data_IF_628969594486
#
_entry.id   IF_628969594486
#
_cell.length_a   1.000
_cell.length_b   1.000
_cell.length_c   1.000
_cell.angle_alpha   90.00
_cell.angle_beta   90.00
_cell.angle_gamma   90.00
#
_symmetry.space_group_name_H-M   'P 1'
#
loop_
_entity.id
_entity.type
_entity.pdbx_description
1 polymer ?
#
# COMPACT_ATOMS: atom_id res chain seq x y z
N UNK A 1 -18.10 -25.27 -30.45
CA UNK A 1 -17.71 -26.12 -29.83
C UNK A 1 -16.50 -26.24 -28.35
N UNK A 2 -15.63 -25.61 -28.57
CA UNK A 2 -14.82 -25.10 -27.21
C UNK A 2 -15.71 -24.14 -26.30
N UNK A 3 -16.43 -23.26 -26.75
CA UNK A 3 -17.22 -21.99 -26.04
C UNK A 3 -18.68 -22.99 -25.08
N UNK A 4 -19.34 -24.00 -26.03
CA UNK A 4 -20.26 -24.76 -25.66
C UNK A 4 -19.45 -25.85 -24.45
N UNK A 5 -18.41 -26.36 -24.76
CA UNK A 5 -17.54 -27.06 -24.00
C UNK A 5 -17.27 -26.31 -22.34
N UNK A 6 -16.91 -25.62 -22.89
CA UNK A 6 -16.20 -24.28 -21.62
C UNK A 6 -17.52 -23.92 -20.81
N UNK A 7 -19.09 -23.70 -21.02
CA UNK A 7 -19.87 -23.48 -20.61
C UNK A 7 -20.87 -24.28 -19.98
N UNK A 8 -20.42 -26.13 -20.21
CA UNK A 8 -20.67 -27.00 -19.77
C UNK A 8 -19.60 -27.46 -19.04
N UNK A 9 -18.85 -27.03 -19.00
CA UNK A 9 -17.71 -27.86 -17.61
C UNK A 9 -18.09 -26.16 -16.61
N UNK A 10 -18.49 -24.84 -16.93
CA UNK A 10 -18.63 -23.71 -16.11
C UNK A 10 -19.94 -24.85 -15.13
N UNK A 11 -21.29 -25.17 -15.99
CA UNK A 11 -22.09 -25.44 -15.60
C UNK A 11 -22.28 -26.58 -14.36
N UNK A 12 -20.89 -27.67 -14.88
CA UNK A 12 -21.06 -28.83 -14.14
C UNK A 12 -19.62 -28.57 -13.00
N UNK A 13 -18.75 -27.54 -13.04
CA UNK A 13 -18.48 -26.81 -11.73
C UNK A 13 -19.24 -26.30 -11.18
N UNK A 14 -20.26 -25.61 -11.55
CA UNK A 14 -21.48 -25.17 -10.01
C UNK A 14 -21.96 -25.67 -9.84
N UNK A 15 -21.79 -27.36 -9.88
CA UNK A 15 -22.52 -28.71 -8.90
C UNK A 15 -22.50 -27.86 -7.70
N UNK A 16 -23.54 -27.51 -7.17
CA UNK A 16 -23.72 -27.27 -5.69
C UNK A 16 -22.53 -27.10 -4.94
N UNK A 17 -21.93 -25.85 -4.98
CA UNK A 17 -21.07 -25.71 -3.79
C UNK A 17 -22.26 -25.50 -2.53
N UNK A 18 -22.67 -26.03 -1.65
CA UNK A 18 -23.62 -25.85 -0.70
C UNK A 18 -22.66 -25.33 0.34
N UNK A 19 -22.77 -23.68 0.53
CA UNK A 19 -22.56 -22.72 1.21
C UNK A 19 -23.08 -22.88 2.28
N UNK A 20 -22.74 -23.07 3.64
CA UNK A 20 -22.99 -23.10 4.84
C UNK A 20 -24.22 -22.43 4.98
N UNK A 21 -25.26 -22.56 5.46
CA UNK A 21 -26.00 -21.36 5.73
C UNK A 21 -26.05 -20.76 6.95
N UNK A 22 -26.63 -19.41 7.38
CA UNK A 22 -25.94 -18.72 8.55
C UNK A 22 -27.06 -19.71 9.88
N UNK A 23 -27.81 -20.52 9.72
CA UNK A 23 -28.01 -21.27 10.80
C UNK A 23 -27.12 -22.09 11.50
N UNK A 24 -26.51 -22.67 10.17
CA UNK A 24 -25.71 -23.58 10.57
C UNK A 24 -24.44 -23.15 11.19
N UNK A 25 -24.22 -21.92 10.69
CA UNK A 25 -22.71 -21.67 11.29
C UNK A 25 -23.03 -21.24 12.72
N UNK A 26 -24.06 -20.56 13.19
CA UNK A 26 -24.79 -20.37 14.27
C UNK A 26 -24.71 -21.43 15.47
N UNK A 27 -25.37 -22.83 15.08
CA UNK A 27 -25.03 -23.95 15.20
C UNK A 27 -23.63 -24.80 16.22
N UNK A 28 -22.90 -24.36 14.94
CA UNK A 28 -21.34 -24.62 15.34
C UNK A 28 -20.47 -23.49 15.96
N UNK A 29 -21.02 -22.20 16.32
CA UNK A 29 -20.37 -21.31 17.74
C UNK A 29 -20.82 -21.80 18.54
N UNK A 30 -22.54 -21.86 18.75
CA UNK A 30 -22.81 -22.24 20.21
C UNK A 30 -22.32 -23.53 20.70
N UNK A 31 -22.14 -24.53 19.48
CA UNK A 31 -20.99 -25.94 20.23
C UNK A 31 -19.92 -25.84 20.61
N UNK A 32 -19.40 -25.19 19.69
CA UNK A 32 -17.82 -24.77 19.99
C UNK A 32 -17.85 -23.43 21.39
N UNK A 33 -18.74 -22.89 21.69
CA UNK A 33 -18.66 -22.18 23.06
C UNK A 33 -18.66 -22.81 24.13
N UNK A 34 -20.11 -23.67 23.96
CA UNK A 34 -20.46 -24.84 25.28
C UNK A 34 -19.62 -25.74 25.39
N UNK A 35 -19.06 -26.41 24.26
CA UNK A 35 -18.19 -27.71 24.22
C UNK A 35 -19.08 -28.90 25.05
N UNK A 36 -20.46 -29.09 25.08
CA UNK A 36 -20.56 -30.05 26.47
C UNK A 36 -22.25 -30.42 25.38
N UNK A 37 -22.76 -31.25 25.71
CA UNK A 37 -24.07 -31.99 25.05
C UNK A 37 -25.37 -31.04 25.65
N UNK A 38 -25.81 -30.58 24.56
CA UNK A 38 -26.92 -29.65 24.68
C UNK A 38 -28.23 -30.11 25.69
N UNK A 39 -28.94 -31.66 25.42
CA UNK A 39 -29.41 -32.40 25.98
C UNK A 39 -29.39 -32.89 27.33
N UNK A 40 -27.86 -33.21 28.01
CA UNK A 40 -27.43 -33.28 29.16
C UNK A 40 -27.20 -31.55 29.96
N UNK A 41 -26.94 -30.66 29.31
CA UNK A 41 -27.27 -29.70 30.11
C UNK A 41 -28.42 -29.20 30.58
N UNK A 42 -29.58 -29.58 29.65
CA UNK A 42 -30.67 -29.21 30.30
C UNK A 42 -31.22 -30.64 30.85
N UNK A 43 -30.61 -31.44 30.70
CA UNK A 43 -31.05 -32.50 31.71
C UNK A 43 -32.25 -33.43 31.02
N UNK A 44 -32.29 -33.27 29.36
CA UNK A 44 -33.67 -34.25 29.01
C UNK A 44 -33.09 -35.07 27.76
N UNK A 45 -34.46 -35.96 27.19
CA UNK A 45 -33.33 -37.48 26.53
C UNK A 45 -33.48 -35.96 25.47
N UNK A 46 -32.77 -37.15 24.16
CA UNK A 46 -32.42 -36.17 22.74
C UNK A 46 -33.85 -36.07 22.30
N UNK A 47 -34.64 -37.20 22.41
CA UNK A 47 -36.00 -37.47 22.18
C UNK A 47 -37.45 -36.27 22.63
N UNK A 48 -36.63 -35.70 23.66
CA UNK A 48 -37.68 -34.66 24.08
C UNK A 48 -38.12 -33.66 22.85
N UNK A 49 -39.70 -33.35 23.24
CA UNK A 49 -40.31 -32.45 22.59
C UNK A 49 -40.24 -31.27 22.75
N UNK A 50 -40.68 -30.03 22.16
CA UNK A 50 -40.76 -28.84 22.32
C UNK A 50 -41.19 -28.18 23.58
N UNK A 51 -41.74 -29.08 24.10
CA UNK A 51 -42.76 -28.45 25.48
C UNK A 51 -41.33 -29.23 26.35
N UNK A 52 -41.15 -30.19 26.38
CA UNK A 52 -40.18 -30.63 27.32
C UNK A 52 -38.69 -29.72 27.55
N UNK A 53 -38.04 -29.52 26.08
CA UNK A 53 -36.99 -28.20 26.01
C UNK A 53 -37.74 -27.15 26.88
N UNK A 54 -38.78 -26.48 26.69
CA UNK A 54 -39.44 -25.32 26.67
C UNK A 54 -39.51 -25.53 28.84
N UNK A 55 -39.73 -26.51 29.22
CA UNK A 55 -40.24 -26.67 30.39
C UNK A 55 -38.51 -26.73 31.61
N UNK A 56 -37.59 -27.11 30.87
CA UNK A 56 -36.36 -27.50 31.17
C UNK A 56 -35.63 -26.13 30.85
N UNK A 57 -35.71 -25.60 30.09
CA UNK A 57 -34.68 -24.28 30.14
C UNK A 57 -35.48 -23.52 31.16
N UNK A 58 -36.93 -23.12 31.45
CA UNK A 58 -37.24 -22.32 32.63
C UNK A 58 -36.94 -22.53 33.93
N UNK A 59 -36.63 -23.99 33.96
CA UNK A 59 -36.73 -24.69 35.10
C UNK A 59 -35.20 -24.42 35.52
N UNK A 60 -34.25 -24.34 35.18
CA UNK A 60 -32.68 -23.50 35.27
C UNK A 60 -32.29 -22.06 34.29
N UNK A 61 -33.35 -21.21 34.15
CA UNK A 61 -33.31 -20.25 34.07
C UNK A 61 -33.42 -19.08 35.27
N UNK A 62 -34.45 -19.85 36.34
CA UNK A 62 -34.79 -19.06 37.24
C UNK A 62 -33.63 -19.80 38.65
N UNK A 63 -33.27 -20.69 37.85
CA UNK A 63 -31.54 -21.15 39.13
C UNK A 63 -30.31 -20.25 38.82
N UNK A 64 -30.03 -19.75 37.41
CA UNK A 64 -29.05 -19.42 36.81
C UNK A 64 -29.17 -17.65 36.81
N UNK A 65 -30.62 -17.60 37.08
CA UNK A 65 -30.93 -16.11 36.49
C UNK A 65 -29.60 -14.88 37.22
N UNK A 66 -28.95 -14.06 36.67
CA UNK A 66 -28.09 -13.65 36.80
C UNK A 66 -28.42 -12.84 38.02
N UNK A 67 -29.84 -11.97 38.56
CA UNK A 67 -30.32 -11.48 39.89
C UNK A 67 -30.27 -11.83 40.84
N UNK A 68 -30.44 -13.01 40.81
CA UNK A 68 -30.16 -14.23 41.94
C UNK A 68 -28.80 -14.42 42.38
N UNK A 69 -28.41 -14.78 41.68
CA UNK A 69 -26.32 -14.86 41.71
C UNK A 69 -25.39 -14.11 40.78
N UNK A 70 -24.68 -13.58 41.64
CA UNK A 70 -24.13 -12.54 40.76
C UNK A 70 -22.78 -12.93 40.90
N UNK A 71 -22.18 -14.24 41.02
CA UNK A 71 -21.30 -14.51 40.57
C UNK A 71 -20.97 -14.50 38.63
N UNK A 72 -19.57 -14.17 38.44
CA UNK A 72 -19.24 -14.02 37.25
C UNK A 72 -19.31 -15.52 35.89
N UNK A 73 -19.28 -16.72 36.64
CA UNK A 73 -19.82 -17.39 36.16
C UNK A 73 -21.36 -17.87 35.60
N UNK A 74 -21.96 -17.77 36.74
CA UNK A 74 -23.56 -17.97 36.41
C UNK A 74 -23.93 -16.66 35.08
N UNK A 75 -23.38 -15.62 34.78
CA UNK A 75 -23.83 -15.00 33.49
C UNK A 75 -22.92 -15.50 32.52
N UNK A 76 -22.19 -16.55 32.13
CA UNK A 76 -21.89 -17.22 31.24
C UNK A 76 -22.64 -18.28 31.18
N UNK A 77 -22.64 -19.15 31.79
CA UNK A 77 -23.44 -20.16 32.45
C UNK A 77 -24.79 -19.82 31.41
N UNK A 78 -25.93 -18.68 32.02
CA UNK A 78 -27.10 -18.24 31.77
C UNK A 78 -26.83 -17.83 30.08
N UNK A 79 -26.57 -17.46 29.79
CA UNK A 79 -25.86 -16.96 28.27
C UNK A 79 -25.91 -17.84 27.62
N UNK A 80 -25.12 -19.45 28.14
CA UNK A 80 -25.19 -20.05 27.38
C UNK A 80 -26.34 -21.60 27.17
N UNK A 81 -26.96 -21.25 28.34
CA UNK A 81 -28.33 -21.72 28.74
C UNK A 81 -29.37 -21.47 27.56
N UNK A 82 -29.27 -20.17 27.35
CA UNK A 82 -29.71 -19.13 25.97
C UNK A 82 -30.08 -19.35 24.92
N UNK A 83 -28.11 -19.66 24.50
CA UNK A 83 -28.07 -19.99 23.02
C UNK A 83 -28.37 -21.55 22.99
N UNK A 84 -28.00 -22.67 23.77
CA UNK A 84 -28.36 -23.61 23.69
C UNK A 84 -29.92 -23.69 23.79
N UNK A 85 -31.04 -23.28 24.20
CA UNK A 85 -32.17 -23.41 24.12
C UNK A 85 -32.49 -22.75 22.74
N UNK A 86 -32.09 -21.45 21.96
CA UNK A 86 -32.66 -21.27 21.01
C UNK A 86 -31.94 -22.07 19.71
N UNK A 87 -31.10 -22.93 20.04
CA UNK A 87 -30.46 -24.27 18.99
C UNK A 87 -31.45 -25.05 18.87
N UNK A 88 -32.04 -25.52 20.14
CA UNK A 88 -32.69 -26.84 20.29
C UNK A 88 -34.28 -26.36 20.23
N UNK A 89 -34.63 -25.02 20.68
CA UNK A 89 -36.22 -24.81 19.39
C UNK A 89 -36.33 -24.64 18.80
N UNK A 90 -35.38 -24.56 17.80
CA UNK A 90 -35.76 -24.80 16.06
C UNK A 90 -35.10 -25.97 15.61
N UNK A 91 -36.59 -26.38 15.21
CA UNK A 91 -36.18 -28.00 14.24
C UNK A 91 -35.31 -27.68 13.45
N UNK A 92 -34.71 -26.91 12.60
CA UNK A 92 -33.72 -26.65 11.62
C UNK A 92 -32.46 -26.52 12.47
N UNK A 93 -32.25 -25.56 13.21
CA UNK A 93 -30.76 -25.90 14.22
C UNK A 93 -31.10 -27.24 14.92
N UNK A 94 -31.96 -27.77 15.59
CA UNK A 94 -31.88 -28.68 16.51
C UNK A 94 -30.89 -30.21 15.18
N UNK A 95 -31.44 -29.91 14.24
CA UNK A 95 -31.30 -30.80 12.90
C UNK A 95 -29.76 -30.72 12.78
N UNK A 96 -29.12 -29.53 13.09
CA UNK A 96 -27.76 -29.71 12.34
C UNK A 96 -26.68 -29.69 13.48
N UNK A 97 -27.60 -29.39 14.91
CA UNK A 97 -26.94 -29.75 16.07
C UNK A 97 -26.71 -31.36 15.98
N UNK A 98 -27.76 -32.27 16.39
CA UNK A 98 -28.13 -33.65 15.84
C UNK A 98 -26.61 -34.66 15.22
N UNK A 99 -26.55 -33.46 13.60
CA UNK A 99 -25.31 -33.64 12.50
C UNK A 99 -23.97 -33.80 12.99
N UNK A 100 -23.95 -32.54 14.17
CA UNK A 100 -22.77 -32.30 14.66
C UNK A 100 -22.25 -33.21 15.81
N UNK A 101 -23.50 -33.83 16.56
CA UNK A 101 -23.30 -34.67 17.20
C UNK A 101 -22.55 -36.32 17.34
N UNK A 102 -23.23 -36.31 15.54
CA UNK A 102 -23.11 -38.05 14.56
C UNK A 102 -21.34 -37.77 14.29
N UNK A 103 -21.45 -36.70 13.49
CA UNK A 103 -20.07 -36.30 12.98
C UNK A 103 -18.88 -35.92 13.11
N UNK A 104 -19.25 -34.90 14.10
CA UNK A 104 -18.19 -33.56 15.29
C UNK A 104 -18.23 -32.46 14.22
N UNK A 105 -17.69 -31.80 15.06
CA UNK A 105 -17.42 -29.98 13.92
C UNK A 105 -16.65 -30.28 12.48
N UNK A 106 -16.97 -29.66 11.72
CA UNK A 106 -16.54 -29.42 10.39
C UNK A 106 -15.19 -29.40 10.49
N UNK A 107 -14.34 -30.00 9.42
CA UNK A 107 -13.13 -29.67 9.46
C UNK A 107 -12.26 -28.68 9.87
N UNK A 108 -12.60 -27.80 9.07
CA UNK A 108 -12.21 -26.41 9.18
C UNK A 108 -12.62 -25.68 10.43
N UNK A 109 -13.00 -25.89 10.97
CA UNK A 109 -13.14 -25.17 12.48
C UNK A 109 -12.38 -25.42 13.70
N UNK A 110 -12.21 -26.80 13.42
CA UNK A 110 -11.08 -27.75 14.09
C UNK A 110 -9.84 -26.71 13.31
N UNK A 111 -9.32 -26.08 14.77
CA UNK A 111 -7.87 -26.05 14.53
C UNK A 111 -6.67 -26.83 14.05
N UNK A 112 -6.75 -28.31 14.21
CA UNK A 112 -6.37 -29.35 13.83
C UNK A 112 -6.03 -29.14 11.95
N UNK A 113 -7.20 -28.80 11.69
CA UNK A 113 -7.21 -28.60 9.81
C UNK A 113 -6.14 -28.00 9.81
N UNK A 114 -5.57 -26.54 10.18
CA UNK A 114 -4.84 -25.75 9.64
C UNK A 114 -3.55 -26.52 9.75
N UNK A 115 -3.42 -27.52 10.88
CA UNK A 115 -1.98 -28.18 11.57
C UNK A 115 -1.83 -29.62 10.62
N UNK A 116 -3.24 -30.42 10.23
CA UNK A 116 -2.88 -31.35 9.41
C UNK A 116 -2.51 -31.44 8.22
N UNK A 117 -3.68 -30.03 7.31
CA UNK A 117 -3.76 -29.68 5.77
C UNK A 117 -2.36 -28.77 5.45
N UNK A 118 -2.25 -27.87 6.30
CA UNK A 118 -0.89 -26.33 5.60
C UNK A 118 0.41 -26.89 5.94
N UNK A 119 0.66 -27.33 7.34
CA UNK A 119 2.03 -27.93 7.73
C UNK A 119 2.76 -28.65 6.77
N UNK A 120 2.28 -29.56 5.95
CA UNK A 120 2.92 -30.24 4.77
C UNK A 120 3.44 -29.75 3.14
N UNK A 121 2.89 -27.99 2.95
CA UNK A 121 3.42 -27.39 1.90
C UNK A 121 5.21 -27.15 2.43
N UNK A 122 5.45 -27.62 1.24
CA UNK A 122 6.84 -27.85 0.78
C UNK A 122 7.56 -26.20 0.69
N UNK A 123 8.23 -25.98 0.88
CA UNK A 123 9.00 -24.59 0.19
C UNK A 123 8.51 -24.26 -0.84
N UNK A 124 8.54 -25.26 -2.14
CA UNK A 124 8.04 -25.08 -3.19
C UNK A 124 6.81 -24.54 -3.50
N UNK A 125 5.49 -25.09 -2.77
CA UNK A 125 4.30 -24.92 -2.58
C UNK A 125 4.18 -23.66 -2.43
N UNK A 126 4.77 -23.02 -1.16
CA UNK A 126 4.78 -21.52 -0.65
C UNK A 126 5.36 -20.60 -1.51
N UNK A 127 6.08 -20.75 -2.15
CA UNK A 127 7.23 -20.13 -3.18
C UNK A 127 6.01 -19.80 -4.26
N UNK A 128 5.95 -21.05 -4.95
CA UNK A 128 4.33 -20.98 -6.06
C UNK A 128 2.82 -20.19 -4.98
N UNK A 129 2.38 -20.21 -4.29
CA UNK A 129 1.53 -19.39 -3.53
C UNK A 129 1.98 -17.76 -3.49
N UNK A 130 3.44 -17.80 -3.24
CA UNK A 130 3.43 -16.14 -2.65
C UNK A 130 3.68 -15.58 -4.20
N UNK A 131 4.31 -16.67 -5.04
CA UNK A 131 4.11 -15.69 -6.63
C UNK A 131 2.90 -15.73 -7.67
N UNK A 132 1.97 -16.55 -7.14
CA UNK A 132 0.92 -16.38 -7.61
C UNK A 132 0.00 -14.91 -6.83
N UNK A 133 -0.24 -15.08 -5.89
CA UNK A 133 -0.33 -13.25 -4.95
C UNK A 133 0.58 -12.28 -5.35
N UNK A 134 1.63 -12.40 -5.42
CA UNK A 134 2.36 -11.47 -5.83
C UNK A 134 2.06 -11.30 -7.64
N UNK A 135 1.90 -11.83 -8.63
CA UNK A 135 1.23 -11.69 -9.87
C UNK A 135 0.18 -11.13 -9.82
N UNK A 136 -0.88 -11.74 -8.98
CA UNK A 136 -2.38 -11.15 -8.98
C UNK A 136 -1.81 -9.43 -8.70
N UNK A 137 -1.51 -8.73 -7.25
CA UNK A 137 -1.28 -7.75 -6.71
C UNK A 137 -0.47 -7.02 -7.68
N UNK A 138 0.59 -7.26 -8.64
CA UNK A 138 1.31 -6.94 -9.68
C UNK A 138 -0.43 -6.28 -10.82
N UNK A 139 -0.85 -7.25 -11.13
CA UNK A 139 -1.95 -6.92 -12.22
C UNK A 139 -2.87 -5.83 -11.21
N UNK A 140 -3.07 -5.98 -10.18
CA UNK A 140 -4.05 -5.00 -9.81
C UNK A 140 -3.54 -4.02 -9.71
N UNK A 141 -2.08 -3.50 -9.61
CA UNK A 141 -1.45 -2.26 -9.01
C UNK A 141 -1.49 -1.73 -10.87
N UNK A 142 -0.90 -2.45 -12.17
CA UNK A 142 -1.19 -2.23 -13.03
C UNK A 142 -2.48 -1.39 -13.60
N UNK A 143 -3.60 -2.03 -13.20
CA UNK A 143 -4.92 -1.72 -13.47
C UNK A 143 -5.07 -0.16 -12.25
N UNK A 144 -4.81 -0.15 -11.12
CA UNK A 144 -4.66 1.08 -10.37
C UNK A 144 -3.71 2.30 -11.23
N UNK A 145 -2.51 2.12 -11.73
CA UNK A 145 -2.18 3.34 -12.61
C UNK A 145 -2.85 3.30 -13.97
N UNK A 146 -3.86 2.17 -14.32
CA UNK A 146 -4.17 2.97 -15.74
C UNK A 146 -5.78 3.95 -15.05
N UNK A 147 -6.52 3.23 -14.24
CA UNK A 147 -7.69 4.15 -13.78
C UNK A 147 -6.72 5.49 -13.43
N UNK A 148 -6.19 6.21 -12.49
CA UNK A 148 -5.73 6.94 -12.26
C UNK A 148 -5.32 7.32 -13.69
N UNK A 149 -4.62 7.20 -14.54
CA UNK A 149 -4.59 7.94 -16.24
C UNK A 149 -5.39 8.27 -16.59
N UNK A 150 -6.65 7.29 -16.79
CA UNK A 150 -8.27 7.57 -16.77
C UNK A 150 -8.84 8.71 -16.34
N UNK A 151 -8.63 8.77 -15.17
CA UNK A 151 -9.25 9.90 -14.63
C UNK A 151 -8.71 11.10 -14.86
N UNK A 152 -7.30 11.30 -14.88
CA UNK A 152 -6.42 12.47 -15.07
C UNK A 152 -6.77 13.17 -16.23
N UNK A 153 -6.85 11.79 -17.62
CA UNK A 153 -6.88 12.42 -18.88
C UNK A 153 -8.67 12.87 -18.82
N UNK A 154 -9.81 13.06 -18.08
CA UNK A 154 -11.07 12.87 -18.12
C UNK A 154 -10.77 14.42 -17.44
N UNK A 155 -10.45 14.81 -16.42
CA UNK A 155 -10.17 15.71 -16.20
C UNK A 155 -9.32 17.34 -16.93
N UNK A 156 -8.67 16.86 -17.96
CA UNK A 156 -8.26 17.23 -18.34
C UNK A 156 -8.91 17.51 -19.75
N UNK A 157 -9.26 16.50 -20.05
CA UNK A 157 -10.44 16.80 -21.27
C UNK A 157 -11.90 17.96 -20.50
N UNK A 158 -12.39 17.77 -19.22
CA UNK A 158 -13.09 18.83 -19.24
C UNK A 158 -12.52 19.86 -18.74
N UNK A 159 -11.94 20.49 -18.44
CA UNK A 159 -10.84 21.78 -18.70
C UNK A 159 -10.67 22.14 -19.77
N UNK A 160 -10.49 21.32 -20.81
CA UNK A 160 -10.42 21.75 -22.23
C UNK A 160 -11.29 22.78 -22.78
N UNK A 161 -12.42 21.86 -22.60
CA UNK A 161 -13.74 21.65 -23.17
C UNK A 161 -14.47 23.38 -22.36
N UNK A 162 -13.94 23.51 -20.94
CA UNK A 162 -14.86 24.55 -20.39
C UNK A 162 -13.72 25.98 -20.75
N UNK A 163 -12.50 25.73 -21.48
CA UNK A 163 -11.70 27.03 -22.22
C UNK A 163 -12.13 27.32 -23.30
N UNK A 164 -13.69 26.43 -24.17
CA UNK A 164 -13.34 27.12 -25.32
C UNK A 164 -12.88 26.47 -26.42
N UNK A 165 -12.13 25.75 -26.62
CA UNK A 165 -10.52 25.73 -27.75
C UNK A 165 -11.33 24.40 -28.41
N UNK A 166 -12.08 24.23 -29.27
CA UNK A 166 -12.39 23.87 -30.24
C UNK A 166 -11.98 21.81 -30.19
N UNK A 167 -12.20 21.12 -29.64
CA UNK A 167 -12.46 19.52 -29.90
C UNK A 167 -11.66 18.88 -30.59
N UNK A 168 -10.37 19.53 -30.65
CA UNK A 168 -9.24 18.32 -31.34
C UNK A 168 -8.41 18.17 -30.41
N UNK A 169 -9.21 17.33 -29.84
CA UNK A 169 -8.20 15.73 -29.24
C UNK A 169 -9.11 14.92 -28.35
N UNK A 170 -10.30 14.92 -27.66
CA UNK A 170 -11.46 13.38 -27.65
C UNK A 170 -10.27 12.57 -28.62
N UNK A 171 -10.71 12.54 -29.52
CA UNK A 171 -10.37 10.86 -30.24
C UNK A 171 -8.71 10.94 -30.19
N UNK A 172 -7.99 11.69 -30.33
CA UNK A 172 -6.53 11.85 -30.42
C UNK A 172 -5.91 11.47 -28.81
N UNK A 173 -6.33 12.02 -27.94
CA UNK A 173 -6.09 11.78 -26.36
C UNK A 173 -6.64 10.72 -25.84
N UNK A 174 -7.58 9.92 -26.35
CA UNK A 174 -8.22 8.19 -26.15
C UNK A 174 -7.42 7.01 -26.70
N UNK A 175 -6.93 7.04 -28.14
CA UNK A 175 -5.92 6.20 -28.38
C UNK A 175 -4.26 6.23 -27.69
N UNK A 176 -4.60 4.96 -27.13
CA UNK A 176 -3.31 4.84 -26.78
C UNK A 176 -3.26 4.56 -25.26
N UNK A 177 -3.96 4.76 -24.47
CA UNK A 177 -3.51 3.98 -22.91
C UNK A 177 -3.50 2.25 -23.16
N UNK A 178 -2.28 2.20 -22.86
CA UNK A 178 -2.00 0.34 -23.32
C UNK A 178 -3.08 -0.04 -21.87
N UNK A 179 -4.13 -0.77 -22.56
CA UNK A 179 -4.48 -1.68 -21.08
C UNK A 179 -3.80 -2.04 -20.49
N UNK A 180 -3.64 -2.50 -19.12
CA UNK A 180 -2.73 -3.51 -18.48
C UNK A 180 -3.34 -5.34 -19.10
N UNK A 181 -2.25 -5.79 -19.64
CA UNK A 181 -2.14 -6.51 -20.37
C UNK A 181 -2.05 -8.15 -19.40
N UNK A 182 -2.51 -8.85 -19.60
CA UNK A 182 -2.11 -10.04 -18.70
C UNK A 182 -0.61 -10.60 -19.06
N UNK A 183 -0.29 -10.32 -20.42
CA UNK A 183 1.02 -10.87 -20.89
C UNK A 183 1.76 -9.87 -19.90
N UNK A 184 1.73 -9.23 -19.22
CA UNK A 184 3.06 -8.52 -18.74
C UNK A 184 2.87 -9.06 -17.45
N UNK A 185 2.89 -10.15 -17.25
CA UNK A 185 2.89 -10.65 -15.70
C UNK A 185 4.04 -11.23 -15.09
N UNK A 186 4.51 -11.71 -14.09
CA UNK A 186 5.37 -11.97 -14.03
C UNK A 186 5.82 -13.80 -14.95
N UNK A 187 4.85 -14.47 -14.63
CA UNK A 187 5.02 -15.79 -15.09
C UNK A 187 5.24 -16.14 -16.80
N UNK A 188 5.39 -14.61 -17.51
CA UNK A 188 5.76 -14.43 -19.03
C UNK A 188 6.88 -13.70 -19.08
N UNK A 189 6.70 -12.49 -17.73
CA UNK A 189 7.57 -11.79 -17.90
C UNK A 189 9.30 -12.80 -17.69
N UNK A 190 9.34 -13.70 -16.72
CA UNK A 190 10.33 -14.33 -16.15
C UNK A 190 11.20 -14.78 -17.37
N UNK A 191 10.24 -16.03 -17.82
CA UNK A 191 10.77 -16.64 -19.09
C UNK A 191 12.07 -15.69 -20.09
N UNK A 192 10.92 -14.70 -20.56
CA UNK A 192 12.33 -13.71 -21.65
C UNK A 192 12.75 -12.95 -21.10
N UNK A 193 13.04 -12.79 -20.00
CA UNK A 193 14.05 -11.84 -19.51
C UNK A 193 14.79 -13.22 -19.26
N UNK A 194 14.88 -14.12 -18.81
CA UNK A 194 15.76 -15.45 -18.51
C UNK A 194 16.49 -15.59 -20.26
N UNK A 195 15.74 -15.44 -20.81
CA UNK A 195 16.66 -15.45 -22.45
C UNK A 195 17.01 -14.34 -22.59
N UNK A 196 16.32 -13.14 -22.65
CA UNK A 196 17.10 -11.94 -22.92
C UNK A 196 18.12 -11.71 -21.89
N UNK A 197 18.75 -12.51 -20.82
CA UNK A 197 19.79 -12.82 -19.69
C UNK A 197 21.13 -13.37 -20.58
N UNK A 198 20.17 -15.01 -21.15
CA UNK A 198 21.11 -15.77 -21.53
C UNK A 198 21.54 -15.62 -22.90
N UNK A 199 21.27 -14.62 -24.00
CA UNK A 199 21.42 -13.74 -25.18
C UNK A 199 22.61 -12.94 -25.15
N UNK A 200 22.20 -11.78 -23.56
CA UNK A 200 22.72 -10.61 -23.52
C UNK A 200 23.93 -10.52 -22.98
N UNK A 201 24.35 -11.61 -21.92
CA UNK A 201 25.54 -11.83 -20.59
C UNK A 201 26.63 -11.97 -21.85
N UNK A 202 26.79 -12.92 -22.57
CA UNK A 202 28.00 -13.05 -23.00
C UNK A 202 28.35 -12.20 -24.24
N UNK A 203 27.38 -11.49 -24.85
CA UNK A 203 28.07 -9.92 -25.26
C UNK A 203 28.24 -8.83 -24.66
N UNK A 204 27.73 -8.90 -23.74
CA UNK A 204 27.98 -8.21 -22.43
C UNK A 204 29.25 -8.35 -21.76
N UNK A 205 29.59 -9.50 -21.74
CA UNK A 205 31.00 -9.65 -20.74
C UNK A 205 32.55 -9.75 -22.09
N UNK A 206 31.59 -9.99 -23.42
CA UNK A 206 32.91 -9.40 -24.54
C UNK A 206 33.01 -7.98 -24.68
N UNK A 207 32.03 -7.64 -24.55
CA UNK A 207 32.38 -6.07 -24.50
C UNK A 207 33.05 -5.46 -22.96
N UNK A 208 32.96 -5.72 -21.92
CA UNK A 208 33.53 -6.09 -20.71
C UNK A 208 35.30 -6.44 -20.71
N UNK A 209 35.24 -7.38 -21.60
CA UNK A 209 36.56 -8.15 -21.43
C UNK A 209 37.52 -7.27 -22.50
N UNK A 210 36.64 -6.74 -24.12
CA UNK A 210 37.80 -5.97 -25.24
C UNK A 210 37.80 -4.30 -23.86
N UNK A 211 36.70 -3.86 -23.20
CA UNK A 211 37.39 -2.48 -22.10
C UNK A 211 38.54 -2.81 -21.04
N UNK A 212 38.25 -3.96 -20.87
CA UNK A 212 39.89 -4.50 -19.77
C UNK A 212 41.11 -4.77 -20.66
N UNK A 213 40.75 -4.97 -21.52
CA UNK A 213 42.33 -5.64 -22.55
C UNK A 213 42.98 -4.30 -23.10
N UNK A 214 41.76 -3.07 -23.73
CA UNK A 214 42.26 -2.02 -24.15
C UNK A 214 43.44 -1.24 -22.66
N UNK A 215 42.23 -0.97 -21.37
CA UNK A 215 42.80 -0.02 -20.27
C UNK A 215 44.60 -1.26 -20.03
N UNK A 216 44.63 -2.45 -20.19
CA UNK A 216 45.95 -3.33 -19.86
C UNK A 216 46.67 -2.78 -21.07
N UNK A 217 46.21 -2.44 -22.06
CA UNK A 217 47.33 -2.45 -23.45
C UNK A 217 47.94 -0.88 -23.17
N UNK A 218 46.80 0.28 -22.81
CA UNK A 218 47.41 1.29 -22.64
C UNK A 218 48.18 1.60 -21.63
N UNK A 219 48.24 0.69 -20.26
CA UNK A 219 49.30 0.58 -19.46
C UNK A 219 50.36 0.30 -19.60
N UNK A 220 50.28 -0.68 -20.79
CA UNK A 220 51.65 -1.21 -21.18
C UNK A 220 52.82 -0.33 -22.39
N UNK A 221 51.37 0.39 -23.01
CA UNK A 221 51.98 1.62 -23.98
C UNK A 221 53.48 2.42 -23.23
N UNK A 222 54.70 2.74 -23.67
CA UNK A 222 55.12 3.41 -23.52
C UNK A 222 54.48 4.96 -23.03
N UNK A 223 54.67 5.74 -22.39
CA UNK A 223 54.15 7.08 -22.44
C UNK A 223 54.61 7.84 -23.68
N UNK A 224 53.48 8.28 -24.67
CA UNK A 224 53.81 9.02 -25.80
C UNK A 224 54.15 10.87 -25.50
N UNK A 225 55.22 10.75 -26.32
CA UNK A 225 55.88 12.58 -25.70
C UNK A 225 54.74 12.79 -25.90
N UNK A 226 54.31 13.90 -25.14
CA UNK A 226 53.04 14.95 -24.76
C UNK A 226 53.85 16.32 -25.92
N UNK A 227 53.17 16.64 -26.96
CA UNK A 227 53.04 17.17 -28.06
C UNK A 227 53.10 18.60 -27.20
N UNK A 228 54.07 19.95 -27.35
CA UNK A 228 54.79 21.15 -26.46
C UNK A 228 52.63 22.03 -26.89
N UNK A 229 52.15 22.41 -25.58
CA UNK A 229 51.08 23.10 -26.05
C UNK A 229 51.23 24.27 -26.53
N UNK A 230 50.56 23.91 -27.59
CA UNK A 230 49.65 24.98 -28.25
C UNK A 230 49.23 26.17 -28.45
N UNK A 231 49.93 27.52 -28.45
CA UNK A 231 49.33 28.60 -27.51
C UNK A 231 47.97 28.18 -27.45
N UNK A 232 47.41 28.49 -26.39
CA UNK A 232 45.85 29.12 -26.41
C UNK A 232 44.82 29.59 -27.20
N UNK A 233 44.75 29.99 -28.09
CA UNK A 233 43.69 30.97 -28.31
C UNK A 233 42.51 31.46 -27.62
N UNK A 234 42.57 32.35 -26.61
CA UNK A 234 41.26 33.07 -25.84
C UNK A 234 40.50 33.01 -27.01
N UNK A 235 39.26 32.03 -27.29
CA UNK A 235 37.76 32.52 -28.02
C UNK A 235 37.10 33.39 -26.95
N UNK A 236 37.05 34.91 -27.23
CA UNK A 236 36.22 36.33 -26.47
C UNK A 236 34.74 35.38 -27.22
N UNK A 237 34.41 34.74 -25.69
CA UNK A 237 32.86 34.62 -25.83
C UNK A 237 32.30 36.06 -25.72
N UNK A 238 31.49 36.44 -26.80
CA UNK A 238 30.83 37.49 -26.97
C UNK A 238 29.61 37.09 -26.00
N UNK A 239 28.87 37.86 -25.01
CA UNK A 239 27.64 37.70 -24.25
C UNK A 239 26.67 37.70 -25.07
N UNK A 240 26.29 36.28 -25.28
CA UNK A 240 24.57 36.36 -25.27
C UNK A 240 23.66 37.47 -24.48
N UNK A 241 23.35 38.77 -25.42
CA UNK A 241 22.52 39.02 -24.33
C UNK A 241 21.09 38.74 -23.67
N UNK A 242 20.98 37.88 -22.71
CA UNK A 242 19.73 37.41 -22.31
C UNK A 242 19.18 38.63 -22.74
N UNK A 243 17.79 38.39 -23.02
CA UNK A 243 16.53 39.53 -23.04
C UNK A 243 16.02 39.29 -21.58
N UNK A 244 16.12 40.45 -20.93
CA UNK A 244 15.12 40.21 -20.11
C UNK A 244 13.81 39.95 -20.05
N UNK A 245 13.23 39.09 -19.11
CA UNK A 245 11.77 38.55 -19.23
C UNK A 245 11.37 39.58 -18.36
N UNK A 246 9.86 40.44 -19.33
CA UNK A 246 9.32 41.29 -18.45
C UNK A 246 7.61 40.69 -18.07
N UNK A 247 7.23 40.74 -17.18
CA UNK A 247 6.13 39.41 -16.18
C UNK A 247 4.91 41.09 -17.09
N UNK A 248 3.98 40.19 -17.66
CA UNK A 248 2.72 41.07 -18.03
C UNK A 248 1.72 41.40 -16.54
N UNK A 249 1.91 42.62 -16.66
CA UNK A 249 0.87 43.58 -14.99
C UNK A 249 -0.28 43.23 -15.32
N UNK A 250 -0.53 42.36 -13.80
CA UNK A 250 -1.56 42.06 -13.34
C UNK A 250 -2.18 43.77 -12.97
N UNK A 251 -3.33 43.33 -12.66
CA UNK A 251 -3.91 44.60 -12.02
C UNK A 251 -4.17 44.98 -11.11
N UNK A 252 -3.71 46.09 -11.17
CA UNK A 252 -3.33 47.15 -9.88
C UNK A 252 -4.79 46.76 -8.05
N UNK A 253 -3.79 45.76 -7.04
CA UNK A 253 -4.23 46.60 -6.11
C UNK A 253 -3.75 47.04 -5.45
N UNK A 254 -4.32 48.10 -5.10
CA UNK A 254 -4.00 49.47 -4.02
C UNK A 254 -4.05 48.78 -2.38
N UNK A 255 -2.94 48.70 -2.32
CA UNK A 255 -2.76 48.70 -0.68
C UNK A 255 -2.41 49.66 0.14
N UNK A 256 -2.89 50.05 0.63
CA UNK A 256 -2.43 51.45 1.89
C UNK A 256 -2.23 50.93 3.08
N UNK A 257 -0.84 51.69 3.24
CA UNK A 257 0.40 51.56 3.64
C UNK A 257 0.31 52.94 4.81
N UNK A 258 -0.36 52.70 5.79
CA UNK A 258 -0.61 53.90 6.96
C UNK A 258 1.45 54.20 7.59
N UNK A 259 1.27 54.97 7.55
CA UNK A 259 2.87 56.26 8.03
C UNK A 259 3.65 55.35 9.46
N UNK A 260 4.72 55.44 8.86
CA UNK A 260 5.74 54.92 10.26
C UNK A 260 6.10 56.47 10.80
N UNK A 261 6.28 55.98 12.46
CA UNK A 261 6.67 57.24 13.02
C UNK A 261 8.38 57.26 13.11
N UNK A 262 9.35 57.84 13.10
CA UNK A 262 10.38 56.94 13.51
C UNK A 262 11.24 57.58 15.35
N UNK A 263 11.69 56.71 15.68
CA UNK A 263 12.83 57.26 16.77
C UNK A 263 13.82 56.52 16.37
N UNK A 264 14.68 56.93 16.47
CA UNK A 264 16.46 56.46 16.31
C UNK A 264 16.51 56.24 17.92
N UNK A 265 17.69 55.12 18.02
CA UNK A 265 19.06 55.25 19.08
C UNK A 265 19.64 53.91 18.45
N UNK A 266 20.81 53.93 18.70
CA UNK A 266 22.37 53.51 18.28
C UNK A 266 22.68 52.32 18.92
N UNK A 267 22.48 50.82 18.16
CA UNK A 267 24.14 50.10 19.30
C UNK A 267 24.47 49.13 17.48
N UNK A 268 25.50 48.95 17.62
CA UNK A 268 26.30 48.36 16.39
C UNK A 268 26.00 46.82 15.75
N UNK A 269 24.92 46.82 15.12
CA UNK A 269 25.06 45.36 14.75
C UNK A 269 24.70 46.24 13.58
N UNK A 270 24.91 45.34 11.90
CA UNK A 270 24.65 45.30 10.98
C UNK A 270 22.89 44.70 10.92
N UNK A 271 21.86 45.72 9.72
CA UNK A 271 20.45 45.05 9.77
C UNK A 271 20.24 43.61 9.26
N UNK A 272 19.44 42.73 9.86
CA UNK A 272 18.80 41.61 9.39
C UNK A 272 18.86 42.15 7.84
N UNK A 273 19.46 41.17 7.51
CA UNK A 273 19.27 41.02 6.04
C UNK A 273 18.17 40.58 5.41
N UNK A 274 16.57 40.98 5.79
CA UNK A 274 15.81 40.82 5.11
C UNK A 274 15.64 40.65 3.89
N UNK A 275 15.21 39.94 3.20
CA UNK A 275 14.59 39.22 1.52
C UNK A 275 15.99 39.66 0.69
N UNK A 276 17.04 39.40 0.63
CA UNK A 276 17.75 39.66 -0.44
C UNK A 276 18.15 38.06 -1.21
N UNK A 277 18.19 38.12 -2.02
CA UNK A 277 18.98 36.71 -3.18
C UNK A 277 20.18 36.55 -2.34
N UNK A 278 20.15 34.77 -2.27
CA UNK A 278 21.72 34.32 -1.79
C UNK A 278 22.70 34.94 -2.40
N UNK A 279 23.78 35.15 -2.39
CA UNK A 279 24.98 35.28 -2.96
C UNK A 279 26.31 34.45 -3.01
N UNK A 280 27.19 33.89 -3.67
CA UNK A 280 27.75 33.29 -3.39
C UNK A 280 28.73 33.61 -1.89
N UNK A 281 29.47 34.23 -1.53
CA UNK A 281 29.99 34.55 0.07
C UNK A 281 29.28 33.84 1.24
N UNK A 282 27.87 34.29 1.23
CA UNK A 282 26.53 34.02 2.15
C UNK A 282 26.55 32.17 2.19
N UNK A 283 26.94 31.46 0.78
CA UNK A 283 26.84 30.35 0.64
C UNK A 283 28.32 29.74 0.78
N UNK A 284 29.63 30.31 0.72
CA UNK A 284 30.62 30.07 1.48
C UNK A 284 30.39 30.00 3.29
N UNK A 285 30.27 31.10 3.68
CA UNK A 285 29.91 31.17 5.05
C UNK A 285 28.89 30.11 5.59
N UNK A 286 27.96 29.82 5.04
CA UNK A 286 27.03 29.00 5.21
C UNK A 286 27.73 27.42 5.42
N UNK A 287 28.43 27.07 4.29
CA UNK A 287 29.00 25.84 4.30
C UNK A 287 30.11 25.42 5.87
N UNK A 288 30.67 27.03 5.77
CA UNK A 288 31.60 26.96 7.00
C UNK A 288 30.31 26.83 8.50
N UNK A 289 29.76 27.33 8.85
CA UNK A 289 28.92 27.84 9.98
C UNK A 289 28.53 25.88 9.71
N UNK A 290 27.77 25.00 8.99
CA UNK A 290 27.19 23.95 8.67
C UNK A 290 28.23 22.79 8.68
N UNK A 291 29.30 23.04 9.06
CA UNK A 291 30.57 22.00 9.16
C UNK A 291 30.85 22.32 11.19
N UNK A 292 30.62 23.87 11.29
CA UNK A 292 31.41 24.18 12.80
C UNK A 292 30.34 23.24 13.56
N UNK A 293 28.58 23.72 13.48
CA UNK A 293 27.66 22.71 13.93
C UNK A 293 27.31 21.63 13.82
N UNK A 294 27.81 20.61 14.45
CA UNK A 294 27.54 19.01 13.85
C UNK A 294 25.88 18.84 13.94
N UNK A 295 25.38 17.71 13.39
CA UNK A 295 23.95 17.25 13.16
C UNK A 295 23.47 16.71 14.74
N UNK A 296 22.72 17.02 15.52
CA UNK A 296 22.45 16.55 16.59
C UNK A 296 22.11 17.71 17.38
N UNK A 297 22.66 18.87 17.13
CA UNK A 297 22.67 20.16 18.11
C UNK A 297 21.75 20.81 18.12
N UNK A 298 21.09 21.08 19.82
CA UNK A 298 19.60 21.39 20.21
C UNK A 298 19.56 23.38 19.58
N UNK A 299 18.96 23.48 18.69
CA UNK A 299 18.76 24.59 17.86
C UNK A 299 19.89 25.19 16.58
N UNK A 300 20.03 24.22 16.36
CA UNK A 300 21.46 24.28 15.11
C UNK A 300 21.34 25.49 14.17
N UNK A 301 19.74 25.60 13.61
CA UNK A 301 19.76 25.99 12.25
C UNK A 301 19.20 27.59 13.22
N UNK A 302 18.79 27.38 13.77
CA UNK A 302 18.82 29.45 14.87
C UNK A 302 19.71 30.21 15.01
N UNK A 303 21.39 29.02 15.56
CA UNK A 303 22.13 29.25 15.90
C UNK A 303 23.18 29.86 14.53
N UNK A 304 23.04 29.15 13.39
CA UNK A 304 23.25 28.95 11.86
C UNK A 304 22.69 30.63 11.44
N UNK A 305 21.59 30.48 11.83
CA UNK A 305 20.94 31.94 11.39
C UNK A 305 21.02 33.37 11.68
N UNK A 306 21.20 32.95 13.39
CA UNK A 306 21.42 34.36 13.63
C UNK A 306 23.54 34.45 13.21
N UNK A 307 24.18 33.85 12.64
CA UNK A 307 25.69 34.23 12.99
C UNK A 307 25.34 34.58 11.54
N UNK A 308 24.54 34.44 10.69
CA UNK A 308 24.55 34.89 9.08
C UNK A 308 23.48 35.98 8.82
N UNK A 309 22.78 36.79 10.40
CA UNK A 309 21.88 37.58 10.41
C UNK A 309 20.76 37.34 9.52
N UNK A 310 20.09 35.96 8.92
CA UNK A 310 19.00 35.82 8.41
C UNK A 310 18.16 34.78 9.29
N UNK A 311 16.95 35.09 9.85
CA UNK A 311 16.71 34.63 11.04
C UNK A 311 15.09 33.66 10.06
N UNK A 312 14.61 34.46 9.43
CA UNK A 312 13.62 34.06 8.10
C UNK A 312 13.16 32.67 7.16
N UNK A 313 14.62 32.37 6.61
CA UNK A 313 14.40 32.00 5.45
C UNK A 313 14.89 30.12 5.72
N UNK A 314 15.81 29.74 6.69
CA UNK A 314 16.44 28.61 6.83
C UNK A 314 15.65 27.20 6.92
N UNK A 315 13.88 27.67 6.85
CA UNK A 315 12.83 26.41 7.27
C UNK A 315 12.02 26.71 5.86
N UNK A 316 12.89 26.00 4.88
CA UNK A 316 12.10 25.54 3.14
C UNK A 316 12.81 24.16 2.75
#
# INVERSE_FOLDING_TARGET
MLLILYLFLSITCTNVAVAWDSEQLEVFDVVDEVKQNFYELLNISKDAGNSEIKSAFRSLSLKLHPDKNKDVDTSEQFRNLVSVYEVLRSPTKRKYYDEVLINGLPNWRSGLFYYRYVRKMGMTEVIVILFAIATVGQYLMKWGAYFEKKLTLQDQIKVHKKVGRKAVSEQQIAIDIPKPSVFDTLPVQIPKLIWYLVVSVPTALGFLKGAVEQKIEDIKRPPTPEPEPEPVKVRNRTARKRNKFVPPEGPNFETKSSKTEKVVTDNSSPPPMSGGLWTDDDLAELIRLVKKYPQGANKRWESIAAALGRFEKIFI
#
